data_IF_761875744523
#
_entry.id   IF_761875744523
#
_cell.length_a   1.000
_cell.length_b   1.000
_cell.length_c   1.000
_cell.angle_alpha   90.00
_cell.angle_beta   90.00
_cell.angle_gamma   90.00
#
_symmetry.space_group_name_H-M   'P 1'
#
loop_
_entity.id
_entity.type
_entity.pdbx_description
1 polymer ?
#
# COMPACT_ATOMS: atom_id res chain seq x y z
N UNK A 1 -23.14 4.68 20.97
CA UNK A 1 -24.46 4.30 19.85
C UNK A 1 -23.29 4.09 19.47
N UNK A 2 -23.14 2.51 18.51
CA UNK A 2 -22.37 2.57 17.63
C UNK A 2 -22.75 3.29 16.29
N UNK A 3 -21.95 4.15 15.51
CA UNK A 3 -22.56 4.51 14.47
C UNK A 3 -22.66 2.83 12.90
N UNK A 4 -23.91 3.34 12.78
CA UNK A 4 -24.23 1.77 11.78
C UNK A 4 -23.17 1.84 10.56
N UNK A 5 -23.07 3.05 10.26
CA UNK A 5 -21.69 3.46 8.93
C UNK A 5 -20.43 2.83 9.32
N UNK A 6 -19.94 3.31 10.19
CA UNK A 6 -18.45 2.43 10.97
C UNK A 6 -18.95 1.72 12.33
N UNK A 7 -19.15 0.24 11.81
CA UNK A 7 -19.48 -0.36 12.91
C UNK A 7 -18.33 -1.10 14.33
N UNK A 8 -16.99 -0.78 13.39
CA UNK A 8 -16.15 -1.21 14.72
C UNK A 8 -15.06 -0.11 15.08
N UNK A 9 -15.80 1.20 14.79
CA UNK A 9 -15.05 2.87 15.29
C UNK A 9 -13.72 2.70 14.75
N UNK A 10 -13.68 2.22 13.35
CA UNK A 10 -12.11 2.56 12.31
C UNK A 10 -11.28 3.79 12.40
N UNK A 11 -10.56 3.95 12.54
CA UNK A 11 -9.58 4.82 12.54
C UNK A 11 -8.17 4.84 12.20
N UNK A 12 -7.98 4.38 10.62
CA UNK A 12 -6.70 4.16 9.89
C UNK A 12 -6.46 3.00 10.40
N UNK A 13 -4.66 2.48 9.34
CA UNK A 13 -3.96 1.91 9.40
C UNK A 13 -3.41 1.97 10.98
N UNK A 14 -3.21 1.38 11.36
CA UNK A 14 -2.16 0.90 12.82
C UNK A 14 -0.51 0.47 11.94
N UNK A 15 -0.55 -0.91 11.50
CA UNK A 15 0.95 -1.31 11.01
C UNK A 15 0.56 -1.93 9.72
N UNK A 16 2.08 -2.54 8.78
CA UNK A 16 1.93 -3.67 7.94
C UNK A 16 3.52 -4.34 8.06
N UNK A 17 2.81 -5.87 8.34
CA UNK A 17 3.81 -6.54 9.16
C UNK A 17 4.65 -7.16 7.80
N UNK A 18 5.46 -7.08 7.35
CA UNK A 18 6.66 -8.10 6.46
C UNK A 18 7.24 -9.20 6.63
N UNK A 19 7.72 -10.09 5.99
CA UNK A 19 8.03 -10.98 6.14
C UNK A 19 9.12 -11.45 4.93
N UNK A 20 10.33 -11.94 4.87
CA UNK A 20 11.39 -11.99 3.73
C UNK A 20 12.55 -13.38 4.17
N UNK A 21 12.84 -14.13 3.07
CA UNK A 21 14.06 -15.08 3.33
C UNK A 21 14.77 -14.71 3.45
N UNK A 22 15.29 -13.46 2.83
CA UNK A 22 16.47 -12.13 3.46
C UNK A 22 16.36 -11.07 3.87
N UNK A 23 15.82 -11.47 5.47
CA UNK A 23 14.93 -9.94 6.45
C UNK A 23 16.74 -8.82 6.20
N UNK A 24 17.42 -9.35 6.14
CA UNK A 24 18.82 -8.27 6.12
C UNK A 24 18.69 -7.38 5.00
N UNK A 25 18.36 -8.25 3.75
CA UNK A 25 18.15 -7.09 2.44
C UNK A 25 17.05 -6.19 2.73
N UNK A 26 15.99 -6.74 3.53
CA UNK A 26 14.24 -5.99 3.38
C UNK A 26 14.70 -5.01 4.56
N UNK A 27 15.35 -5.35 5.80
CA UNK A 27 15.71 -4.08 6.53
C UNK A 27 16.31 -3.15 6.28
N UNK A 28 17.56 -3.03 5.18
CA UNK A 28 18.04 -2.42 4.31
C UNK A 28 17.14 -1.34 3.84
N UNK A 29 16.40 -2.26 2.56
CA UNK A 29 15.22 -1.34 2.25
C UNK A 29 14.59 -0.57 2.88
N UNK A 30 14.18 -0.89 3.82
CA UNK A 30 13.43 0.08 4.56
C UNK A 30 14.21 1.29 5.36
N UNK A 31 15.25 1.18 5.41
CA UNK A 31 16.25 1.85 6.13
C UNK A 31 16.47 2.67 4.06
N UNK A 32 16.80 2.63 3.26
CA UNK A 32 16.55 3.56 2.07
C UNK A 32 15.84 4.07 2.35
N UNK A 33 14.31 3.91 2.22
CA UNK A 33 13.07 4.36 1.98
C UNK A 33 12.21 5.77 3.08
N UNK A 34 13.88 5.62 4.10
CA UNK A 34 14.07 6.57 5.29
C UNK A 34 13.52 6.11 6.63
N UNK A 35 12.91 4.83 6.58
CA UNK A 35 12.90 4.56 8.05
C UNK A 35 13.94 3.90 8.67
N UNK A 36 13.60 3.90 10.22
CA UNK A 36 14.34 3.55 11.27
C UNK A 36 14.01 2.64 12.28
N UNK A 37 14.75 1.32 12.46
CA UNK A 37 14.57 0.23 13.22
C UNK A 37 14.57 1.32 15.07
N UNK A 38 13.25 1.55 15.67
CA UNK A 38 12.62 1.74 16.47
C UNK A 38 12.70 0.90 17.83
N UNK A 39 11.44 -0.17 17.45
CA UNK A 39 11.35 -0.92 18.72
C UNK A 39 11.81 -2.59 18.13
N UNK A 40 11.87 -3.28 19.68
CA UNK A 40 12.25 -4.61 18.94
C UNK A 40 10.44 -5.44 19.84
N UNK A 41 9.70 -6.22 19.77
CA UNK A 41 8.98 -7.27 20.48
C UNK A 41 9.64 -8.02 21.24
N UNK A 42 8.95 -7.74 22.38
CA UNK A 42 9.31 -8.10 23.61
C UNK A 42 9.15 -10.12 23.88
N UNK A 43 9.26 -10.63 22.90
CA UNK A 43 9.25 -11.92 23.25
C UNK A 43 9.34 -12.77 21.15
N UNK A 44 8.60 -11.96 20.55
CA UNK A 44 8.44 -12.52 18.41
C UNK A 44 9.86 -11.76 18.51
N UNK A 45 10.38 -12.61 17.04
CA UNK A 45 11.22 -11.90 16.47
C UNK A 45 11.24 -10.62 15.33
N UNK A 46 10.42 -9.68 15.91
CA UNK A 46 9.82 -8.47 15.37
C UNK A 46 10.62 -7.05 15.86
N UNK A 47 10.78 -6.44 14.68
CA UNK A 47 11.75 -4.64 15.11
C UNK A 47 10.63 -4.22 13.95
N UNK A 48 10.19 -2.91 14.51
CA UNK A 48 9.49 -1.99 13.93
C UNK A 48 10.42 -0.92 13.11
N UNK A 49 9.94 -0.64 12.04
CA UNK A 49 10.49 0.38 11.44
C UNK A 49 9.66 1.78 11.12
N UNK A 50 10.03 2.67 11.83
CA UNK A 50 9.09 3.52 11.85
C UNK A 50 9.80 4.84 11.13
N UNK A 51 8.74 5.93 10.66
CA UNK A 51 8.79 7.16 10.09
C UNK A 51 7.63 7.71 10.11
N UNK A 52 7.64 8.75 10.61
CA UNK A 52 6.37 9.77 11.17
C UNK A 52 5.65 9.20 11.75
N UNK A 53 4.26 8.78 11.27
CA UNK A 53 3.09 7.91 11.71
C UNK A 53 2.84 6.89 10.98
N UNK A 54 3.75 6.22 10.82
CA UNK A 54 3.82 5.20 9.53
C UNK A 54 4.92 3.79 10.33
N UNK A 55 4.13 2.86 9.99
CA UNK A 55 4.83 1.74 11.43
C UNK A 55 5.16 0.61 10.18
N UNK A 56 6.27 -0.62 9.73
CA UNK A 56 6.01 -1.25 9.21
C UNK A 56 6.99 -2.19 10.25
N UNK A 57 6.23 -3.30 10.32
CA UNK A 57 7.14 -4.21 11.07
C UNK A 57 7.57 -5.65 9.98
N UNK A 58 8.92 -5.78 10.92
CA UNK A 58 9.63 -6.88 10.45
C UNK A 58 9.60 -8.06 10.91
N UNK A 59 9.20 -8.97 10.95
CA UNK A 59 8.94 -10.48 11.86
C UNK A 59 10.03 -11.05 10.60
N UNK A 60 10.72 -12.04 11.90
CA UNK A 60 11.72 -13.02 11.68
C UNK A 60 12.30 -14.51 12.21
N UNK A 61 10.44 -14.74 12.87
CA UNK A 61 10.38 -15.59 13.30
C UNK A 61 10.53 -16.66 12.17
N UNK A 62 11.19 -17.88 13.00
CA UNK A 62 12.15 -19.14 11.81
C UNK A 62 11.06 -19.79 12.19
N UNK A 63 9.91 -20.11 12.67
CA UNK A 63 8.81 -20.85 12.70
C UNK A 63 7.54 -20.31 12.92
N UNK A 64 6.41 -21.65 12.80
CA UNK A 64 4.82 -20.86 12.75
C UNK A 64 4.42 -20.22 11.52
N UNK A 65 3.72 -19.23 11.71
CA UNK A 65 2.93 -18.62 10.89
C UNK A 65 3.45 -18.12 9.07
N UNK A 66 4.22 -16.84 10.58
CA UNK A 66 5.64 -16.23 9.19
C UNK A 66 6.34 -17.19 8.45
N UNK A 67 6.84 -18.04 9.01
CA UNK A 67 7.87 -18.75 8.49
C UNK A 67 6.95 -19.80 7.39
N UNK A 68 5.71 -20.21 7.54
CA UNK A 68 4.64 -20.58 5.94
C UNK A 68 4.45 -19.57 5.32
N UNK A 69 3.98 -18.48 5.54
CA UNK A 69 3.43 -17.58 4.82
C UNK A 69 5.13 -16.98 3.98
N UNK A 70 6.03 -16.84 4.53
CA UNK A 70 7.50 -16.57 3.88
C UNK A 70 7.90 -17.67 2.60
N UNK A 71 7.51 -19.28 2.94
CA UNK A 71 7.90 -20.04 2.00
C UNK A 71 7.03 -20.13 1.03
N UNK A 72 5.54 -19.69 1.36
CA UNK A 72 4.98 -19.32 0.05
C UNK A 72 5.13 -18.39 -0.91
N UNK A 73 5.17 -17.64 -0.26
CA UNK A 73 5.12 -16.08 -0.90
C UNK A 73 6.62 -15.35 -1.22
N UNK A 74 7.83 -15.91 -0.15
CA UNK A 74 8.65 -15.05 -0.48
C UNK A 74 8.78 -13.78 0.59
N UNK A 75 9.35 -12.99 -0.11
CA UNK A 75 9.43 -11.64 0.42
C UNK A 75 8.24 -10.97 0.39
N UNK A 76 7.52 -10.71 1.55
CA UNK A 76 5.93 -10.20 1.34
C UNK A 76 5.36 -9.76 2.37
N UNK A 77 4.09 -8.87 2.20
CA UNK A 77 3.26 -8.36 3.64
C UNK A 77 2.48 -9.57 3.85
N UNK A 78 2.88 -10.02 5.19
CA UNK A 78 2.33 -11.49 6.13
C UNK A 78 0.76 -10.60 6.53
N UNK A 79 0.88 -9.60 7.26
CA UNK A 79 -0.23 -8.95 7.96
C UNK A 79 -0.39 -7.37 7.52
N UNK A 80 -1.59 -7.29 8.01
CA UNK A 80 -2.19 -5.37 8.24
C UNK A 80 -2.44 -5.28 9.37
N UNK A 81 -2.96 -4.32 10.03
CA UNK A 81 -3.65 -3.81 11.37
C UNK A 81 -4.95 -2.47 11.14
N UNK A 82 -5.63 -2.87 11.41
CA UNK A 82 -6.54 -1.66 11.68
C UNK A 82 -6.80 -1.21 13.18
N UNK A 83 -6.77 0.19 13.18
CA UNK A 83 -7.30 0.76 14.61
C UNK A 83 -9.17 0.92 14.54
N UNK A 84 -9.28 0.29 15.59
CA UNK A 84 -10.97 0.13 15.92
C UNK A 84 -11.33 0.38 17.20
N UNK A 85 -12.46 1.27 18.06
CA UNK A 85 -12.33 1.39 18.70
C UNK A 85 -12.64 0.33 20.06
N UNK A 86 -12.82 -0.70 19.69
CA UNK A 86 -12.87 -1.87 20.46
C UNK A 86 -12.60 -3.47 19.98
N UNK A 87 -11.49 -3.55 20.03
CA UNK A 87 -10.85 -5.06 19.06
C UNK A 87 -11.57 -6.21 19.74
N UNK A 88 -12.52 -6.50 21.22
CA UNK A 88 -12.75 -7.84 21.33
C UNK A 88 -14.22 -7.60 20.85
N UNK A 89 -14.92 -6.21 20.91
CA UNK A 89 -15.84 -6.41 20.29
C UNK A 89 -15.54 -6.34 18.44
N UNK A 90 -14.98 -5.96 18.19
CA UNK A 90 -14.34 -5.93 16.41
C UNK A 90 -14.47 -7.39 16.08
N UNK A 91 -13.79 -8.29 17.38
CA UNK A 91 -13.46 -9.77 16.70
C UNK A 91 -14.92 -10.47 16.51
N UNK A 92 -15.55 -10.04 17.62
CA UNK A 92 -17.16 -10.96 17.91
C UNK A 92 -17.84 -10.40 16.67
N UNK A 93 -18.15 -9.12 16.20
CA UNK A 93 -18.94 -8.61 15.12
C UNK A 93 -18.06 -9.25 13.62
N UNK A 94 -16.43 -9.31 13.84
CA UNK A 94 -16.09 -10.12 12.39
C UNK A 94 -16.74 -11.30 12.41
N UNK A 95 -16.36 -12.38 13.23
CA UNK A 95 -16.57 -13.76 13.55
C UNK A 95 -18.23 -13.24 13.14
N UNK A 96 -19.38 -13.00 14.06
CA UNK A 96 -20.70 -13.28 13.81
C UNK A 96 -20.82 -13.01 12.22
N UNK A 97 -20.28 -12.53 11.80
CA UNK A 97 -20.21 -12.14 9.75
C UNK A 97 -19.34 -12.88 8.78
N UNK A 98 -19.22 -14.07 9.66
CA UNK A 98 -18.17 -14.56 8.59
C UNK A 98 -17.22 -14.40 8.38
N UNK A 99 -16.16 -13.86 8.80
CA UNK A 99 -14.48 -13.86 9.50
C UNK A 99 -14.03 -14.69 9.72
N UNK A 100 -13.13 -15.52 9.24
CA UNK A 100 -12.27 -16.70 9.87
C UNK A 100 -11.10 -16.29 10.72
N UNK A 101 -11.58 -17.15 11.94
CA UNK A 101 -10.48 -17.26 13.20
C UNK A 101 -9.56 -17.76 12.85
N UNK A 102 -8.48 -16.90 12.91
CA UNK A 102 -6.53 -17.60 13.37
C UNK A 102 -6.62 -18.37 14.78
N UNK A 103 -5.24 -19.18 14.41
CA UNK A 103 -4.94 -19.89 15.10
C UNK A 103 -4.20 -18.78 16.22
N UNK A 104 -3.86 -18.07 16.05
CA UNK A 104 -2.48 -16.73 17.23
C UNK A 104 -3.29 -15.67 17.58
N UNK A 105 -3.28 -14.90 18.47
CA UNK A 105 -3.56 -14.46 19.11
C UNK A 105 -5.54 -13.94 19.29
N UNK A 106 -6.17 -12.89 20.04
CA UNK A 106 -7.74 -13.00 20.15
C UNK A 106 -7.95 -11.72 19.39
N UNK A 107 -7.26 -11.05 18.91
CA UNK A 107 -8.14 -10.15 18.07
C UNK A 107 -7.70 -10.06 16.89
N UNK A 108 -7.96 -10.90 15.70
CA UNK A 108 -7.06 -11.15 14.40
C UNK A 108 -7.85 -12.06 13.69
N UNK A 109 -8.30 -11.88 12.41
CA UNK A 109 -8.66 -12.57 11.60
C UNK A 109 -7.96 -12.77 10.30
N UNK A 110 -8.21 -14.12 9.69
CA UNK A 110 -7.76 -14.32 7.97
C UNK A 110 -8.07 -13.13 6.97
N UNK A 111 -7.58 -12.72 6.34
CA UNK A 111 -7.80 -11.40 5.35
C UNK A 111 -6.84 -11.71 4.08
N UNK A 112 -6.18 -10.58 3.20
CA UNK A 112 -5.79 -11.28 1.57
C UNK A 112 -5.02 -12.12 1.38
N UNK A 113 -5.21 -13.10 0.95
CA UNK A 113 -4.02 -14.49 0.39
C UNK A 113 -3.95 -14.96 1.67
N UNK A 114 -4.87 -15.18 3.08
CA UNK A 114 -4.12 -15.79 4.06
C UNK A 114 -3.24 -14.83 5.29
N UNK A 115 -2.69 -13.50 4.67
CA UNK A 115 -2.96 -12.55 5.55
C UNK A 115 -3.76 -12.49 6.51
N UNK A 116 -2.33 -11.80 8.15
CA UNK A 116 -3.49 -11.91 9.10
C UNK A 116 -3.96 -10.28 9.08
N UNK A 117 -4.77 -10.01 9.78
CA UNK A 117 -6.40 -8.81 9.32
C UNK A 117 -6.04 -8.43 11.52
N UNK A 118 -5.43 -7.88 12.17
CA UNK A 118 -5.09 -7.07 13.44
C UNK A 118 -6.02 -6.71 13.21
N UNK A 119 -7.17 -6.09 15.12
CA UNK A 119 -7.79 -5.32 15.18
C UNK A 119 -7.14 -4.52 16.41
N UNK A 120 -6.69 -3.35 16.10
CA UNK A 120 -5.82 -2.33 17.50
C UNK A 120 -6.09 -1.70 18.08
N UNK A 121 -6.48 -1.06 19.52
CA UNK A 121 -7.69 -0.57 19.63
C UNK A 121 -6.64 0.89 19.99
N UNK A 122 -7.86 1.78 19.24
CA UNK A 122 -7.73 3.18 18.80
C UNK A 122 -7.51 3.87 20.39
N UNK A 123 -6.48 5.03 19.94
CA UNK A 123 -5.55 5.95 21.22
C UNK A 123 -4.63 5.12 21.95
N UNK A 124 -4.51 3.66 21.97
CA UNK A 124 -3.77 2.99 22.66
C UNK A 124 -2.31 2.85 21.53
N UNK A 125 -1.13 2.75 22.97
CA UNK A 125 0.41 2.76 22.31
C UNK A 125 0.75 1.44 22.31
N UNK A 126 0.56 0.66 21.35
CA UNK A 126 0.68 -1.14 20.86
C UNK A 126 2.05 -1.33 21.55
N UNK A 127 2.96 -0.36 21.30
CA UNK A 127 4.23 -0.44 21.65
C UNK A 127 5.20 0.53 22.72
N UNK A 128 4.35 0.67 23.74
CA UNK A 128 4.57 1.11 25.16
C UNK A 128 6.04 -0.05 25.84
N UNK A 129 5.07 -1.36 25.56
CA UNK A 129 5.97 -2.46 26.29
C UNK A 129 7.13 -3.00 25.51
N UNK A 130 7.33 -2.48 24.26
CA UNK A 130 8.49 -3.05 23.54
C UNK A 130 9.71 -2.50 23.46
N UNK A 131 11.47 -3.10 23.30
CA UNK A 131 12.01 -2.62 24.24
C UNK A 131 12.39 -1.27 22.85
N UNK A 132 12.80 -0.28 23.05
CA UNK A 132 13.03 0.38 22.62
C UNK A 132 14.42 0.25 21.88
N UNK A 133 15.30 0.60 21.27
CA UNK A 133 16.39 0.75 20.45
C UNK A 133 17.07 2.17 20.23
N UNK A 134 18.44 1.95 21.30
CA UNK A 134 18.68 3.44 22.07
C UNK A 134 19.13 4.35 21.17
N UNK A 135 18.46 5.32 20.61
CA UNK A 135 18.99 6.67 19.83
C UNK A 135 18.06 6.54 18.58
N UNK A 136 17.17 5.65 18.76
CA UNK A 136 16.08 6.28 17.16
C UNK A 136 14.99 7.22 16.96
N UNK A 137 14.89 7.92 17.76
CA UNK A 137 14.37 9.33 17.86
C UNK A 137 15.64 10.00 17.23
N UNK A 138 16.45 9.97 17.34
CA UNK A 138 17.69 10.95 16.22
C UNK A 138 17.86 10.57 15.25
N UNK A 139 18.16 9.01 14.94
CA UNK A 139 17.92 8.93 13.88
C UNK A 139 17.21 8.31 12.80
N UNK A 140 15.65 8.46 13.58
CA UNK A 140 14.48 8.92 12.61
C UNK A 140 14.49 10.58 12.19
N UNK A 141 14.80 11.43 13.20
CA UNK A 141 14.79 13.13 12.51
C UNK A 141 16.32 12.94 11.61
N UNK A 142 17.34 12.33 11.38
CA UNK A 142 18.32 12.57 10.67
C UNK A 142 18.01 11.71 9.16
N UNK A 143 17.03 9.94 9.25
CA UNK A 143 16.78 9.28 8.31
C UNK A 143 15.72 10.06 7.60
N UNK A 144 15.09 10.90 8.31
CA UNK A 144 13.78 11.00 7.42
C UNK A 144 14.04 11.68 6.18
N UNK A 145 12.69 11.19 5.26
CA UNK A 145 12.73 11.84 3.82
C UNK A 145 11.12 12.39 3.85
N UNK A 146 10.49 12.72 4.10
CA UNK A 146 9.37 13.46 4.24
C UNK A 146 8.04 12.40 4.45
N UNK A 147 8.31 11.45 4.49
CA UNK A 147 6.91 10.17 4.00
C UNK A 147 6.38 10.27 5.94
N UNK A 148 4.95 9.95 6.05
CA UNK A 148 4.04 10.85 7.13
C UNK A 148 3.15 9.16 7.70
N UNK A 149 2.22 8.83 6.81
CA UNK A 149 0.82 8.03 6.86
C UNK A 149 1.04 7.25 6.38
N UNK A 150 0.27 6.33 6.41
CA UNK A 150 -0.63 4.90 5.08
C UNK A 150 -1.37 5.43 4.93
N UNK A 151 -1.14 5.82 3.36
CA UNK A 151 -2.88 6.54 2.55
C UNK A 151 -3.51 5.97 2.71
N UNK A 152 -3.29 4.66 1.82
CA UNK A 152 -3.87 3.33 1.05
C UNK A 152 -3.23 2.46 0.52
N UNK A 153 -3.47 1.21 0.62
CA UNK A 153 -2.88 0.17 0.27
C UNK A 153 -3.71 -0.46 -1.24
N UNK A 154 -3.01 -1.48 -1.61
CA UNK A 154 -4.13 -2.45 -2.80
C UNK A 154 -3.83 -3.79 -2.69
N UNK A 155 -5.20 -4.46 -3.22
CA UNK A 155 -4.89 -5.84 -3.47
C UNK A 155 -5.23 -6.16 -4.80
N UNK A 156 -4.01 -7.38 -5.18
CA UNK A 156 -4.08 -7.92 -6.61
C UNK A 156 -4.71 -9.17 -6.24
N UNK A 157 -5.58 -9.58 -6.54
CA UNK A 157 -6.51 -10.88 -6.51
C UNK A 157 -7.14 -11.49 -8.25
N UNK A 158 -7.40 -12.81 -7.84
CA UNK A 158 -7.28 -13.78 -8.40
C UNK A 158 -8.49 -13.08 -9.29
N UNK A 159 -9.16 -13.68 -10.81
CA UNK A 159 -9.91 -13.21 -11.58
C UNK A 159 -10.93 -14.03 -10.98
N UNK A 160 -11.94 -13.16 -10.82
CA UNK A 160 -13.41 -13.48 -10.14
C UNK A 160 -13.57 -13.57 -9.02
N UNK A 161 -12.93 -12.76 -8.34
CA UNK A 161 -12.00 -13.05 -7.03
C UNK A 161 -12.73 -11.41 -6.65
N UNK A 162 -12.72 -10.46 -7.31
CA UNK A 162 -12.80 -8.83 -6.90
C UNK A 162 -14.68 -8.35 -5.91
N UNK A 163 -15.34 -9.81 -6.38
CA UNK A 163 -16.47 -9.33 -6.01
C UNK A 163 -16.65 -10.21 -4.27
N UNK A 164 -15.40 -11.27 -4.38
CA UNK A 164 -14.86 -11.80 -2.88
C UNK A 164 -15.16 -10.51 -1.77
N UNK A 165 -13.67 -9.85 -2.06
CA UNK A 165 -13.06 -9.24 -1.20
C UNK A 165 -13.92 -7.92 -1.04
N UNK A 166 -14.42 -7.42 -2.41
CA UNK A 166 -15.33 -6.36 -1.65
C UNK A 166 -16.41 -6.37 -0.86
N UNK A 167 -17.09 -7.79 -0.71
CA UNK A 167 -18.19 -8.23 -0.16
C UNK A 167 -17.42 -8.40 1.29
N UNK A 168 -16.03 -8.56 1.40
CA UNK A 168 -15.69 -9.47 2.75
C UNK A 168 -15.73 -7.87 3.10
N UNK A 169 -14.70 -6.84 2.45
CA UNK A 169 -14.56 -5.45 3.22
C UNK A 169 -15.43 -4.59 3.88
N UNK A 170 -16.75 -4.91 3.09
CA UNK A 170 -18.06 -4.23 2.94
C UNK A 170 -18.98 -4.91 4.25
N UNK A 171 -19.19 -6.25 4.38
CA UNK A 171 -20.29 -6.95 5.16
C UNK A 171 -19.38 -6.30 6.70
N UNK A 172 -17.69 -7.00 6.42
CA UNK A 172 -17.01 -6.89 8.70
C UNK A 172 -16.79 -5.21 8.63
N UNK A 173 -16.61 -4.34 7.41
CA UNK A 173 -16.30 -3.36 7.55
C UNK A 173 -16.88 -2.06 7.78
N UNK A 174 -18.22 -2.45 6.87
CA UNK A 174 -18.67 -1.49 6.21
C UNK A 174 -18.44 -0.43 5.25
N UNK A 175 -16.64 -1.05 4.43
CA UNK A 175 -16.38 -0.32 3.58
C UNK A 175 -17.58 -0.13 2.24
N UNK A 176 -17.48 1.52 1.30
CA UNK A 176 -18.42 1.26 0.33
C UNK A 176 -17.22 1.54 -1.07
N UNK A 177 -17.85 1.23 -2.27
CA UNK A 177 -17.69 1.21 -3.32
C UNK A 177 -17.48 2.55 -3.47
N UNK A 178 -16.52 3.39 -4.06
CA UNK A 178 -16.40 4.76 -4.53
C UNK A 178 -16.56 4.63 -5.58
N UNK A 179 -15.83 3.98 -6.21
CA UNK A 179 -15.39 4.36 -8.01
C UNK A 179 -15.06 2.51 -8.53
N UNK A 180 -15.18 2.47 -10.17
CA UNK A 180 -14.93 1.02 -10.46
C UNK A 180 -14.16 1.78 -11.62
N UNK A 181 -13.06 1.05 -12.15
CA UNK A 181 -11.97 1.32 -13.56
C UNK A 181 -12.33 -0.11 -13.98
N UNK A 182 -12.85 0.50 -15.30
CA UNK A 182 -11.89 -0.29 -16.67
C UNK A 182 -10.68 0.06 -17.06
N UNK A 183 -9.62 -0.24 -16.98
CA UNK A 183 -8.40 -0.02 -18.00
C UNK A 183 -8.00 -0.41 -18.51
N UNK A 184 -7.35 -0.30 -20.02
CA UNK A 184 -6.97 -0.79 -21.07
C UNK A 184 -5.64 -0.03 -21.17
N UNK A 185 -4.45 -0.83 -21.03
CA UNK A 185 -3.59 -0.24 -22.17
C UNK A 185 -3.22 -0.86 -23.43
N UNK A 186 -2.22 -0.69 -24.11
CA UNK A 186 -1.80 -1.25 -25.39
C UNK A 186 -2.26 -2.74 -25.76
N UNK A 187 -1.71 -3.53 -24.85
CA UNK A 187 -1.49 -5.04 -24.92
C UNK A 187 -2.93 -5.73 -23.70
N UNK A 188 -2.91 -5.22 -22.82
CA UNK A 188 -3.32 -6.15 -21.47
C UNK A 188 -4.63 -4.87 -20.84
N UNK A 189 -5.34 -5.68 -20.05
CA UNK A 189 -6.07 -4.60 -18.88
C UNK A 189 -6.36 -4.81 -17.53
N UNK A 190 -7.41 -4.47 -16.89
CA UNK A 190 -7.57 -4.49 -15.19
C UNK A 190 -8.98 -4.35 -15.03
N UNK A 191 -9.25 -4.57 -14.12
CA UNK A 191 -10.58 -4.35 -13.20
C UNK A 191 -9.90 -3.51 -12.14
N UNK A 192 -10.52 -2.80 -11.65
CA UNK A 192 -10.40 -1.84 -10.45
C UNK A 192 -11.25 -1.51 -9.43
N UNK A 193 -11.63 -1.73 -8.06
CA UNK A 193 -12.72 -1.30 -7.83
C UNK A 193 -11.81 -0.71 -6.01
N UNK A 194 -11.94 0.93 -6.11
CA UNK A 194 -11.90 1.33 -4.55
C UNK A 194 -13.14 1.32 -3.67
N UNK A 195 -12.13 0.59 -2.90
CA UNK A 195 -13.15 0.54 -1.65
C UNK A 195 -12.24 1.34 -0.50
N UNK A 196 -13.37 1.82 0.49
CA UNK A 196 -12.86 2.91 1.09
C UNK A 196 -13.93 2.93 2.35
N UNK A 197 -13.34 2.57 3.27
CA UNK A 197 -13.61 2.68 5.05
C UNK A 197 -14.60 4.13 5.32
N UNK A 198 -15.59 3.39 6.44
CA UNK A 198 -16.63 4.28 6.88
C UNK A 198 -15.28 5.63 7.24
N UNK A 199 -14.25 5.59 7.83
CA UNK A 199 -13.58 6.40 8.72
C UNK A 199 -12.98 7.41 7.71
N UNK A 200 -13.04 7.37 6.21
CA UNK A 200 -12.04 7.68 5.27
C UNK A 200 -10.74 8.01 5.28
N UNK A 201 -10.00 6.98 5.70
CA UNK A 201 -8.46 6.87 6.46
C UNK A 201 -8.56 5.91 5.49
N UNK A 202 -8.92 4.22 5.87
CA UNK A 202 -8.67 3.35 5.63
C UNK A 202 -8.93 3.16 3.82
N UNK A 203 -8.67 3.15 2.78
CA UNK A 203 -8.78 3.22 1.56
C UNK A 203 -7.76 1.66 0.70
N UNK A 204 -8.95 0.73 0.04
CA UNK A 204 -8.05 0.02 -0.48
C UNK A 204 -8.80 -0.53 -1.65
N UNK A 205 -8.04 -0.10 -2.74
CA UNK A 205 -8.28 -0.44 -4.37
C UNK A 205 -8.07 -2.08 -4.24
N UNK A 206 -9.27 -2.71 -5.01
CA UNK A 206 -8.93 -4.16 -5.35
C UNK A 206 -8.88 -4.78 -6.74
N UNK A 207 -7.63 -5.11 -7.27
CA UNK A 207 -7.00 -4.96 -8.59
C UNK A 207 -7.65 -6.03 -9.07
N UNK A 208 -8.10 -6.47 -10.47
CA UNK A 208 -8.05 -8.14 -11.05
C UNK A 208 -7.99 -7.74 -12.32
N UNK A 209 -7.33 -9.04 -13.13
CA UNK A 209 -6.93 -9.10 -14.19
C UNK A 209 -8.25 -9.23 -15.18
N UNK A 210 -8.16 -8.65 -16.60
CA UNK A 210 -8.94 -9.06 -17.50
C UNK A 210 -8.18 -10.10 -18.49
N UNK A 211 -7.33 -10.24 -18.70
CA UNK A 211 -6.28 -11.01 -19.62
C UNK A 211 -5.41 -12.09 -18.62
N UNK A 212 -4.56 -12.95 -19.33
CA UNK A 212 -3.96 -13.97 -18.56
C UNK A 212 -2.28 -13.43 -18.67
N UNK A 213 -2.20 -11.81 -19.26
CA UNK A 213 -0.57 -11.62 -19.43
C UNK A 213 -0.57 -10.07 -18.17
N UNK A 214 -1.42 -9.51 -18.09
CA UNK A 214 -1.70 -8.21 -17.38
C UNK A 214 -0.65 -8.36 -16.30
N UNK A 215 0.39 -7.31 -15.91
CA UNK A 215 0.94 -7.02 -14.81
C UNK A 215 0.30 -7.65 -13.28
N UNK A 216 -1.49 -7.76 -13.19
CA UNK A 216 -2.35 -8.58 -12.32
C UNK A 216 -1.90 -9.68 -12.40
N UNK A 217 -1.59 -10.69 -13.25
CA UNK A 217 -1.69 -12.27 -13.47
C UNK A 217 0.48 -12.48 -13.40
N UNK A 218 0.91 -11.37 -13.73
CA UNK A 218 2.55 -11.51 -13.39
C UNK A 218 2.51 -11.29 -11.51
N UNK A 219 1.67 -10.31 -10.80
CA UNK A 219 1.85 -10.37 -9.70
C UNK A 219 1.45 -11.32 -9.07
N UNK A 220 0.49 -12.37 -9.51
CA UNK A 220 -0.12 -13.24 -8.79
C UNK A 220 0.68 -14.65 -8.89
N UNK A 221 1.50 -14.73 -9.99
CA UNK A 221 2.48 -15.86 -10.39
C UNK A 221 3.44 -15.55 -9.62
N UNK A 222 4.07 -14.45 -9.64
CA UNK A 222 5.68 -14.40 -8.23
C UNK A 222 5.20 -14.29 -7.47
N UNK A 223 3.71 -13.82 -6.57
CA UNK A 223 4.02 -13.65 -5.34
C UNK A 223 3.30 -15.09 -4.92
N UNK A 224 2.73 -16.04 -6.08
CA UNK A 224 2.17 -16.96 -5.84
C UNK A 224 1.07 -17.17 -5.06
N UNK A 225 0.31 -16.10 -5.33
CA UNK A 225 -1.47 -15.84 -4.45
C UNK A 225 -1.97 -14.34 -4.15
N UNK A 226 -2.76 -14.32 -4.06
CA UNK A 226 -3.35 -13.01 -3.73
C UNK A 226 -2.47 -12.49 -2.64
N UNK A 227 -2.82 -10.88 -2.43
CA UNK A 227 -1.62 -9.80 -1.84
C UNK A 227 -1.66 -8.67 -2.07
N UNK A 228 -1.16 -8.29 -1.15
CA UNK A 228 -1.02 -6.48 -1.13
C UNK A 228 0.25 -6.44 -2.31
N UNK A 229 -0.04 -5.68 -3.37
CA UNK A 229 0.63 -5.60 -4.28
C UNK A 229 1.40 -4.00 -3.65
N UNK A 230 0.45 -2.57 -3.80
CA UNK A 230 1.87 -1.57 -3.45
C UNK A 230 0.81 -0.83 -1.75
N UNK A 231 1.94 -0.04 -1.39
CA UNK A 231 1.62 0.75 -0.08
C UNK A 231 2.10 2.17 -0.93
N UNK A 232 0.68 3.02 -0.29
CA UNK A 232 0.59 4.69 -0.80
C UNK A 232 1.54 5.07 0.76
N UNK A 233 2.29 6.15 0.19
CA UNK A 233 3.04 6.40 1.43
C UNK A 233 2.67 8.47 1.47
N UNK A 234 2.23 9.42 2.63
CA UNK A 234 1.66 10.40 2.51
C UNK A 234 3.10 11.28 2.42
N UNK A 235 3.37 12.64 1.71
CA UNK A 235 4.37 13.32 2.11
C UNK A 235 3.78 14.66 1.80
N UNK A 236 4.20 15.67 2.71
CA UNK A 236 3.90 17.27 2.22
C UNK A 236 4.80 17.78 0.95
N UNK A 237 5.70 17.35 1.11
CA UNK A 237 6.75 18.15 0.18
C UNK A 237 7.19 16.22 -1.21
N UNK A 238 6.44 16.34 -1.95
CA UNK A 238 6.62 15.20 -2.95
C UNK A 238 7.61 15.42 -3.69
N UNK A 239 8.18 16.82 -3.96
CA UNK A 239 9.52 16.62 -4.51
C UNK A 239 10.72 16.66 -3.39
N UNK A 240 11.06 16.87 -2.94
CA UNK A 240 12.12 16.62 -1.81
C UNK A 240 12.47 15.71 -1.25
N UNK A 241 11.19 14.85 -1.09
CA UNK A 241 10.94 13.16 -0.94
C UNK A 241 11.37 12.55 -2.27
N UNK A 242 11.05 12.76 -3.23
CA UNK A 242 11.32 11.94 -4.22
C UNK A 242 13.00 12.33 -4.86
N UNK A 243 13.58 13.76 -4.51
CA UNK A 243 14.90 14.00 -4.68
C UNK A 243 15.78 13.34 -3.83
N UNK A 244 15.15 13.57 -2.32
CA UNK A 244 15.91 12.22 -1.08
C UNK A 244 15.78 10.81 -1.75
N UNK A 245 14.53 10.42 -1.80
CA UNK A 245 14.85 8.73 -2.15
C UNK A 245 15.76 8.23 -3.47
N UNK A 246 15.78 9.03 -4.78
CA UNK A 246 16.58 9.19 -5.59
C UNK A 246 18.08 9.18 -5.20
N UNK A 247 18.47 9.84 -4.18
CA UNK A 247 19.48 10.38 -3.75
C UNK A 247 20.31 8.84 -2.93
N UNK A 248 19.02 8.48 -2.25
CA UNK A 248 19.57 7.10 -1.57
C UNK A 248 19.80 6.04 -1.94
N UNK A 249 19.58 6.04 -3.68
CA UNK A 249 19.43 5.15 -4.40
C UNK A 249 17.86 3.98 -4.45
N UNK A 250 17.07 4.79 -4.24
CA UNK A 250 15.93 3.79 -4.44
C UNK A 250 15.23 4.24 -5.95
N UNK A 251 15.00 3.17 -6.64
CA UNK A 251 14.76 3.49 -7.68
C UNK A 251 13.28 3.55 -8.79
N UNK A 252 13.21 4.34 -8.86
CA UNK A 252 11.61 5.23 -9.39
C UNK A 252 11.17 4.84 -10.66
N UNK A 253 9.93 4.44 -11.03
CA UNK A 253 9.22 4.12 -12.46
C UNK A 253 9.60 5.49 -12.99
N UNK A 254 9.18 4.98 -14.59
CA UNK A 254 9.90 5.92 -15.17
C UNK A 254 8.35 6.86 -15.97
N UNK A 255 8.30 7.43 -16.83
CA UNK A 255 7.18 7.88 -17.68
C UNK A 255 7.47 8.55 -19.01
N UNK A 256 7.03 8.02 -20.17
CA UNK A 256 6.71 8.61 -21.20
C UNK A 256 6.99 10.27 -21.06
N UNK A 257 7.79 10.67 -21.88
CA UNK A 257 8.07 12.44 -22.02
C UNK A 257 6.51 13.04 -22.42
N UNK A 258 6.00 12.69 -23.65
CA UNK A 258 4.63 13.15 -24.04
C UNK A 258 3.44 12.90 -23.24
N UNK A 259 3.69 12.28 -21.80
CA UNK A 259 2.88 12.88 -20.68
C UNK A 259 3.11 13.97 -19.74
N UNK A 260 4.08 14.46 -20.07
CA UNK A 260 4.34 15.69 -19.67
C UNK A 260 3.93 16.87 -20.35
N UNK A 261 4.08 16.34 -21.67
CA UNK A 261 3.37 17.62 -22.64
C UNK A 261 2.22 17.62 -22.60
N UNK A 262 1.42 16.93 -22.13
CA UNK A 262 -0.07 16.82 -22.20
C UNK A 262 -0.38 17.51 -20.68
N UNK A 263 0.17 17.64 -19.66
CA UNK A 263 0.02 17.66 -18.47
C UNK A 263 -0.98 19.10 -18.25
N UNK A 264 -0.56 20.52 -18.69
CA UNK A 264 -1.12 21.48 -18.59
C UNK A 264 -2.81 21.91 -19.29
N UNK A 265 -2.55 20.98 -20.74
CA UNK A 265 -4.00 20.86 -20.96
C UNK A 265 -5.21 20.08 -20.39
N UNK A 266 -4.90 18.73 -19.32
CA UNK A 266 -5.08 17.77 -18.94
C UNK A 266 -5.83 18.28 -17.40
N UNK A 267 -4.74 19.07 -16.66
CA UNK A 267 -4.99 19.82 -15.30
C UNK A 267 -4.48 21.31 -15.58
N UNK A 268 -5.15 21.72 -16.23
CA UNK A 268 -5.41 23.70 -16.11
C UNK A 268 -4.87 23.95 -15.14
N UNK A 269 -4.11 25.03 -15.13
CA UNK A 269 -3.82 25.67 -13.56
C UNK A 269 -3.40 25.07 -12.24
N UNK A 270 -2.96 23.91 -12.59
CA UNK A 270 -2.37 23.24 -11.77
C UNK A 270 -1.21 23.94 -10.82
N UNK A 271 -0.65 24.96 -11.50
CA UNK A 271 0.23 25.71 -10.73
C UNK A 271 1.69 24.74 -9.88
N UNK A 272 1.85 23.77 -10.02
CA UNK A 272 2.83 22.74 -10.39
C UNK A 272 3.99 23.19 -11.22
N UNK A 273 5.10 22.79 -11.01
CA UNK A 273 6.67 23.41 -11.59
C UNK A 273 6.59 21.93 -12.49
N UNK A 274 6.34 22.28 -14.03
CA UNK A 274 6.10 21.18 -14.95
C UNK A 274 7.51 20.55 -15.01
N UNK A 275 8.46 21.25 -14.86
CA UNK A 275 9.80 21.02 -15.45
C UNK A 275 10.42 20.08 -14.48
N UNK A 276 10.30 20.27 -13.22
CA UNK A 276 10.30 19.28 -11.81
C UNK A 276 9.35 18.26 -11.65
N UNK A 277 8.34 18.50 -11.80
CA UNK A 277 7.15 17.06 -12.51
C UNK A 277 7.80 16.40 -13.01
N UNK A 278 8.71 16.36 -14.39
CA UNK A 278 9.14 15.51 -15.46
C UNK A 278 10.31 15.26 -15.20
N UNK A 279 11.71 16.15 -14.60
CA UNK A 279 12.61 15.64 -14.06
C UNK A 279 12.55 14.11 -13.06
N UNK A 280 11.63 14.51 -12.26
CA UNK A 280 10.94 13.82 -10.78
C UNK A 280 10.80 12.75 -11.65
N UNK A 281 9.74 12.38 -12.67
CA UNK A 281 9.03 11.24 -13.11
C UNK A 281 7.39 11.45 -12.00
N UNK A 282 7.18 12.77 -11.79
CA UNK A 282 5.87 13.16 -10.77
C UNK A 282 4.70 13.14 -11.71
N UNK A 283 3.61 12.39 -11.41
CA UNK A 283 2.20 12.14 -11.99
C UNK A 283 1.48 13.27 -11.47
N UNK A 284 0.73 13.88 -12.11
CA UNK A 284 -0.33 15.04 -11.93
C UNK A 284 -1.96 14.49 -12.21
N UNK A 285 -2.70 14.30 -11.00
CA UNK A 285 -4.23 14.22 -11.63
C UNK A 285 -4.87 15.36 -10.91
N UNK A 286 -6.36 15.35 -10.86
CA UNK A 286 -7.51 15.95 -10.34
C UNK A 286 -7.89 17.04 -10.90
N UNK A 287 -8.64 18.26 -10.53
CA UNK A 287 -9.38 19.06 -10.97
C UNK A 287 -9.25 20.56 -9.88
N UNK A 288 -8.13 21.48 -10.22
CA UNK A 288 -8.14 22.66 -9.29
C UNK A 288 -9.18 23.40 -9.16
N UNK A 289 -10.28 23.35 -9.64
CA UNK A 289 -11.33 24.07 -9.31
C UNK A 289 -12.55 23.28 -8.52
N UNK A 290 -12.32 22.00 -8.40
CA UNK A 290 -13.53 20.97 -7.96
C UNK A 290 -12.80 20.21 -6.54
N UNK A 291 -12.22 19.58 -7.01
CA UNK A 291 -11.36 18.46 -5.99
C UNK A 291 -10.14 18.64 -5.71
N UNK A 292 -9.40 19.65 -6.01
CA UNK A 292 -8.32 19.79 -5.89
C UNK A 292 -7.59 18.57 -6.67
N UNK A 293 -5.80 18.87 -6.89
CA UNK A 293 -5.08 17.83 -7.59
C UNK A 293 -4.21 16.82 -6.26
N UNK A 294 -3.82 15.81 -6.95
CA UNK A 294 -3.07 14.81 -6.57
C UNK A 294 -1.69 14.76 -7.08
N UNK A 295 -0.40 14.24 -6.46
CA UNK A 295 0.62 13.86 -6.74
C UNK A 295 1.10 12.31 -6.59
N UNK A 296 1.85 11.44 -7.85
CA UNK A 296 2.02 10.26 -7.15
C UNK A 296 3.62 10.48 -7.73
N UNK A 297 3.99 9.15 -7.61
CA UNK A 297 5.38 8.85 -8.11
C UNK A 297 5.38 7.74 -7.51
N UNK A 298 5.94 6.28 -8.22
CA UNK A 298 5.99 5.00 -7.66
C UNK A 298 7.30 4.50 -8.00
N UNK A 299 8.02 3.69 -6.75
CA UNK A 299 9.08 2.94 -6.88
C UNK A 299 9.00 1.76 -7.76
N UNK A 300 9.89 0.97 -8.65
CA UNK A 300 10.11 -0.23 -9.17
C UNK A 300 10.19 -1.41 -7.40
N UNK A 301 9.73 -2.66 -8.17
CA UNK A 301 9.68 -3.29 -7.29
C UNK A 301 10.85 -3.73 -6.23
N UNK A 302 10.37 -3.52 -4.59
CA UNK A 302 11.28 -3.24 -3.81
C UNK A 302 10.81 -5.41 -2.98
N UNK A 303 10.14 -5.47 -2.62
CA UNK A 303 10.02 -6.97 -1.90
C UNK A 303 9.61 -7.79 -2.65
N UNK A 304 9.61 -8.65 -3.59
CA UNK A 304 9.37 -9.28 -4.62
C UNK A 304 8.86 -8.85 -5.66
N UNK A 305 7.11 -8.94 -5.90
CA UNK A 305 6.52 -7.92 -6.79
C UNK A 305 5.86 -6.82 -6.12
N UNK A 306 6.62 -6.79 -4.46
CA UNK A 306 5.85 -5.45 -3.55
C UNK A 306 6.45 -4.12 -4.27
N UNK A 307 6.07 -3.44 -4.24
CA UNK A 307 6.29 -1.57 -4.66
C UNK A 307 5.45 -0.64 -3.55
N UNK A 308 6.23 0.76 -3.60
CA UNK A 308 5.76 1.42 -2.95
C UNK A 308 5.42 3.04 -3.97
N UNK A 309 4.25 3.90 -3.39
CA UNK A 309 3.85 4.87 -3.81
C UNK A 309 4.21 5.82 -2.80
N UNK A 310 4.41 6.74 -3.38
CA UNK A 310 4.77 8.24 -2.91
C UNK A 310 3.71 9.10 -3.39
N UNK A 311 2.56 9.50 -2.33
CA UNK A 311 1.20 10.62 -2.55
C UNK A 311 1.45 11.77 -1.72
N UNK A 312 1.11 13.13 -2.70
CA UNK A 312 0.67 14.52 -2.22
C UNK A 312 -0.33 14.44 -2.75
N UNK A 313 -1.52 14.56 -1.69
CA UNK A 313 -2.96 14.77 -2.12
C UNK A 313 -2.72 16.82 -1.70
N UNK A 314 -3.75 17.37 -2.57
CA UNK A 314 -3.70 18.49 -2.29
C UNK A 314 -4.90 19.32 -2.26
N UNK A 315 -5.90 18.50 -1.63
CA UNK A 315 -7.30 18.46 -1.85
C UNK A 315 -7.79 17.34 -2.16
N UNK A 316 -7.45 16.88 -2.92
CA UNK A 316 -8.03 15.80 -4.04
C UNK A 316 -8.15 14.37 -3.16
N UNK A 317 -9.11 13.61 -2.53
CA UNK A 317 -8.93 12.68 -1.81
C UNK A 317 -9.64 11.00 -2.35
N UNK A 318 -9.76 11.49 -3.87
CA UNK A 318 -9.98 10.47 -4.77
C UNK A 318 -8.47 9.83 -4.76
N UNK A 319 -8.72 8.54 -6.13
CA UNK A 319 -7.18 7.97 -6.63
C UNK A 319 -6.68 8.67 -8.13
N UNK A 320 -7.79 9.41 -8.66
CA UNK A 320 -6.87 9.91 -9.77
C UNK A 320 -6.87 8.54 -10.93
N UNK A 321 -7.99 9.21 -12.33
CA UNK A 321 -8.12 8.23 -13.13
C UNK A 321 -6.65 8.04 -13.69
N UNK A 322 -6.26 9.76 -14.76
CA UNK A 322 -5.46 9.49 -15.53
C UNK A 322 -3.96 9.03 -14.95
N UNK A 323 -3.86 9.43 -13.26
CA UNK A 323 -2.51 8.44 -12.89
C UNK A 323 -2.22 7.10 -12.81
N UNK A 324 -3.66 6.66 -12.38
CA UNK A 324 -3.90 5.55 -12.64
C UNK A 324 -3.39 4.74 -14.17
N UNK A 325 -4.56 5.77 -14.80
CA UNK A 325 -3.75 5.00 -16.47
C UNK A 325 -2.53 4.97 -17.19
N UNK A 326 -1.61 6.21 -16.25
CA UNK A 326 -0.44 6.92 -16.87
C UNK A 326 0.71 5.23 -15.74
N UNK A 327 0.43 4.69 -14.75
CA UNK A 327 1.15 3.89 -13.81
C UNK A 327 1.01 2.63 -14.50
N UNK A 328 -0.70 2.33 -15.09
CA UNK A 328 -0.61 1.18 -15.86
C UNK A 328 0.20 0.81 -16.84
N UNK A 329 -0.44 2.55 -17.75
CA UNK A 329 0.61 1.95 -19.23
C UNK A 329 2.54 2.07 -18.84
N UNK A 330 3.28 2.45 -17.81
CA UNK A 330 4.53 2.19 -17.52
C UNK A 330 4.57 1.33 -16.81
N UNK A 331 3.80 0.65 -16.01
CA UNK A 331 4.34 -0.75 -15.78
C UNK A 331 4.31 -1.91 -17.01
N UNK A 332 3.00 -1.86 -18.09
CA UNK A 332 3.11 -2.46 -19.56
C UNK A 332 4.61 -1.99 -20.23
N UNK A 333 4.87 -0.86 -20.11
CA UNK A 333 6.20 -0.38 -20.91
C UNK A 333 7.43 -1.16 -20.43
N UNK A 334 7.34 -1.72 -19.30
CA UNK A 334 8.69 -2.22 -18.41
C UNK A 334 8.02 -4.19 -18.94
N UNK A 335 7.00 -4.67 -18.77
CA UNK A 335 6.64 -5.59 -19.15
C UNK A 335 7.06 -6.15 -20.28
N UNK A 336 7.48 -4.92 -21.56
CA UNK A 336 7.44 -5.27 -23.07
C UNK A 336 8.81 -5.38 -22.86
N UNK A 337 9.43 -4.01 -22.03
CA UNK A 337 10.77 -4.25 -22.04
C UNK A 337 11.80 -5.41 -21.57
N UNK A 338 11.31 -6.17 -20.66
CA UNK A 338 11.62 -7.19 -19.92
C UNK A 338 11.42 -8.77 -20.84
N UNK A 339 10.50 -8.27 -21.88
CA UNK A 339 9.79 -9.56 -23.21
C UNK A 339 8.92 -10.53 -22.31
N UNK A 340 8.37 -9.76 -21.38
CA UNK A 340 7.17 -10.59 -20.67
C UNK A 340 5.78 -10.63 -21.34
N UNK A 341 5.92 -9.40 -22.06
CA UNK A 341 4.80 -9.31 -23.20
C UNK A 341 5.22 -9.18 -24.41
N UNK A 342 4.56 -9.14 -25.56
CA UNK A 342 4.88 -9.18 -27.05
C UNK A 342 3.69 -8.00 -27.44
N UNK A 343 3.99 -7.33 -27.94
CA UNK A 343 3.01 -6.49 -28.53
C UNK A 343 3.49 -6.57 -30.22
N UNK A 344 2.82 -7.14 -31.36
CA UNK A 344 3.21 -6.80 -32.58
C UNK A 344 3.17 -5.36 -33.28
N UNK A 345 4.29 -5.28 -34.18
CA UNK A 345 4.94 -3.92 -34.87
C UNK A 345 3.19 -3.44 -35.32
#
# INVERSE_FOLDING_TARGET
MTDPANPLGLNGFEFVEFTSPDPAAMAAQFEQLGFVASHRHPTKNITRYKQGRINLMLNRDDAGRVAQFRGEHGPSASAMAFRVADPVKAMEWALAHGAERTEEDDTVILGIGGSYLYFIQDGHDLYENWAQIPGWQEAEAANNVGLDLLDHLTHNVRRGQMRVWSQFYKTLFGFEEQKYFDIKGQATGLFSQAMIAPDKAIRIPLNESQDDKSQIEEFIREYKGEGIQHLALTTDDIYDTVERLRARGVRLQDTIETYYELVDKRVPGHGEDLERLRKNRILIDGNVGEEGILLQIFTENMFGPIFFEIIQRKGNEGFGNGNFQALFESIELDQIRRGVIKVDA
#
